data_IF_646455786760
#
_entry.id   IF_646455786760
#
_cell.length_a   1.000
_cell.length_b   1.000
_cell.length_c   1.000
_cell.angle_alpha   90.00
_cell.angle_beta   90.00
_cell.angle_gamma   90.00
#
_symmetry.space_group_name_H-M   'P 1'
#
loop_
_entity.id
_entity.type
_entity.pdbx_description
1 polymer ?
#
# COMPACT_ATOMS: atom_id res chain seq x y z
N UNK A 1 -12.64 21.13 -4.54
CA UNK A 1 -12.69 19.71 -4.30
C UNK A 1 -11.31 19.68 -3.38
N UNK A 2 -11.64 18.98 -2.46
CA UNK A 2 -10.16 18.72 -1.79
C UNK A 2 -9.95 17.42 -1.28
N UNK A 3 -8.54 17.24 -1.31
CA UNK A 3 -7.88 15.78 -0.95
C UNK A 3 -7.10 15.92 -0.12
N UNK A 4 -7.33 15.09 1.04
CA UNK A 4 -5.98 14.73 2.20
C UNK A 4 -5.09 14.03 1.82
N UNK A 5 -3.58 14.12 1.80
CA UNK A 5 -2.90 13.59 1.18
C UNK A 5 -1.89 12.57 2.47
N UNK A 6 -1.84 11.17 2.38
CA UNK A 6 -1.19 10.72 3.84
C UNK A 6 0.44 9.84 2.64
N UNK A 7 1.02 9.31 3.15
CA UNK A 7 1.86 8.83 2.46
C UNK A 7 3.41 8.47 3.22
N UNK A 8 4.04 7.33 2.97
CA UNK A 8 4.91 6.90 4.14
C UNK A 8 4.71 6.53 5.40
N UNK A 9 3.55 5.65 5.63
CA UNK A 9 3.30 5.56 7.19
C UNK A 9 3.65 4.33 7.62
N UNK A 10 4.39 3.38 6.87
CA UNK A 10 5.05 2.56 7.41
C UNK A 10 4.73 1.05 8.52
N UNK A 11 3.19 1.32 8.60
CA UNK A 11 2.38 0.86 9.67
C UNK A 11 2.48 -0.62 9.61
N UNK A 12 3.42 -1.36 9.48
CA UNK A 12 4.23 -2.56 9.56
C UNK A 12 5.27 -2.52 10.86
N UNK A 13 5.90 -1.42 10.88
CA UNK A 13 7.63 -1.88 11.65
C UNK A 13 7.52 -0.50 12.59
N UNK A 14 7.03 -0.17 14.00
CA UNK A 14 6.60 -0.89 14.53
C UNK A 14 5.09 -0.90 13.96
N UNK A 15 4.21 -2.21 14.25
CA UNK A 15 2.75 -2.61 13.58
C UNK A 15 2.21 -1.59 14.91
N UNK A 16 1.15 -0.74 14.34
CA UNK A 16 0.52 0.33 14.34
C UNK A 16 -0.75 0.66 13.37
N UNK A 17 -1.27 -0.63 12.94
CA UNK A 17 -2.36 -0.35 12.13
C UNK A 17 -3.58 -0.31 13.07
N UNK A 18 -3.83 -0.55 14.13
CA UNK A 18 -4.59 -0.58 15.57
C UNK A 18 -4.73 1.16 16.03
N UNK A 19 -3.37 1.85 16.34
CA UNK A 19 -3.42 2.93 17.24
C UNK A 19 -3.34 4.01 16.07
N UNK A 20 -2.89 4.04 15.08
CA UNK A 20 -2.87 5.13 13.70
C UNK A 20 -4.12 5.59 13.25
N UNK A 21 -4.79 6.61 13.51
CA UNK A 21 -5.81 7.51 13.15
C UNK A 21 -5.69 8.57 12.71
N UNK A 22 -6.67 8.14 11.26
CA UNK A 22 -6.39 9.37 10.40
C UNK A 22 -7.52 10.51 10.54
N UNK A 23 -7.59 11.54 10.63
CA UNK A 23 -8.74 12.28 11.14
C UNK A 23 -8.79 13.11 10.09
N UNK A 24 -10.22 12.98 9.41
CA UNK A 24 -10.28 13.76 8.14
C UNK A 24 -10.65 15.41 8.20
N UNK A 25 -9.91 15.79 7.28
CA UNK A 25 -9.44 17.25 7.18
C UNK A 25 -10.04 17.84 5.69
N UNK A 26 -10.74 16.56 5.00
CA UNK A 26 -11.04 16.32 3.62
C UNK A 26 -11.87 15.49 3.17
N UNK A 27 -13.21 15.43 2.51
CA UNK A 27 -13.97 14.50 1.88
C UNK A 27 -13.25 13.71 0.68
N UNK A 28 -11.42 13.36 0.80
CA UNK A 28 -11.52 12.60 0.04
C UNK A 28 -9.81 12.28 0.36
N UNK A 29 -9.59 11.05 0.39
CA UNK A 29 -7.89 10.43 1.00
C UNK A 29 -7.70 10.06 0.10
N UNK A 30 -6.22 10.56 -0.31
CA UNK A 30 -4.90 9.88 -0.99
C UNK A 30 -3.62 9.04 -0.23
N UNK A 31 -3.62 7.56 -0.01
CA UNK A 31 -3.01 7.40 0.38
C UNK A 31 -1.53 6.63 -0.92
N UNK A 32 -0.69 7.49 -0.59
CA UNK A 32 0.38 7.58 -2.09
C UNK A 32 1.42 6.96 -1.84
N UNK A 33 1.12 5.52 -1.17
CA UNK A 33 2.58 4.46 -1.40
C UNK A 33 2.87 4.33 0.07
N UNK A 34 4.00 3.04 0.44
CA UNK A 34 4.08 3.02 1.65
C UNK A 34 3.25 3.07 3.10
N UNK A 35 2.24 2.61 3.10
CA UNK A 35 1.25 2.44 3.91
C UNK A 35 1.55 1.65 4.83
N UNK A 36 1.67 0.17 4.20
CA UNK A 36 2.47 -0.94 5.10
C UNK A 36 2.21 -2.14 4.40
N UNK A 37 3.09 -3.28 4.88
CA UNK A 37 2.92 -4.26 4.19
C UNK A 37 1.94 -5.70 4.11
N UNK A 38 0.91 -5.48 2.95
CA UNK A 38 -0.49 -6.06 3.08
C UNK A 38 -0.09 -7.63 2.68
N UNK A 39 1.00 -8.02 2.33
CA UNK A 39 1.44 -9.56 2.18
C UNK A 39 1.69 -9.90 3.59
N UNK A 40 2.52 -9.55 4.41
CA UNK A 40 3.23 -9.97 5.96
C UNK A 40 1.53 -9.60 6.72
N UNK A 41 0.76 -8.88 7.05
CA UNK A 41 -0.23 -8.16 7.55
C UNK A 41 -1.56 -7.72 7.02
N UNK A 42 -2.26 -8.60 5.90
CA UNK A 42 -3.40 -8.62 4.66
C UNK A 42 -4.58 -7.98 5.91
N UNK A 43 -4.71 -8.97 7.28
CA UNK A 43 -5.56 -8.69 7.91
C UNK A 43 -5.94 -7.64 9.09
N UNK A 44 -4.44 -7.16 9.27
CA UNK A 44 -4.52 -5.46 9.92
C UNK A 44 -4.93 -4.58 8.87
N UNK A 45 -4.52 -4.52 7.31
CA UNK A 45 -4.05 -3.65 6.62
C UNK A 45 -5.73 -3.29 6.49
N UNK A 46 -6.04 -5.11 6.46
CA UNK A 46 -8.12 -4.74 5.97
C UNK A 46 -8.32 -4.07 7.01
N UNK A 47 -8.42 -4.10 7.94
CA UNK A 47 -8.72 -3.48 9.39
C UNK A 47 -8.86 -2.02 9.69
N UNK A 48 -7.14 -1.81 9.11
CA UNK A 48 -6.82 -0.22 8.54
C UNK A 48 -7.77 -0.04 7.44
N UNK A 49 -8.34 -0.29 6.22
CA UNK A 49 -8.80 0.42 5.67
C UNK A 49 -10.40 0.69 5.76
N UNK A 50 -10.97 -0.34 6.31
CA UNK A 50 -12.54 -0.93 7.05
C UNK A 50 -12.47 0.68 8.20
N UNK A 51 -11.32 1.46 9.09
CA UNK A 51 -11.41 2.77 9.57
C UNK A 51 -11.65 3.87 8.61
N UNK A 52 -11.28 4.04 7.22
CA UNK A 52 -11.33 4.89 6.51
C UNK A 52 -12.54 5.03 6.01
N UNK A 53 -13.70 4.42 6.27
CA UNK A 53 -15.32 4.41 6.12
C UNK A 53 -15.80 5.99 5.42
N UNK A 54 -15.33 6.75 6.61
CA UNK A 54 -15.56 8.39 6.83
C UNK A 54 -15.27 9.01 5.85
N UNK A 55 -14.64 8.75 4.71
CA UNK A 55 -14.25 9.63 3.78
C UNK A 55 -14.87 9.51 2.48
N UNK A 56 -15.37 9.63 1.02
CA UNK A 56 -16.30 9.38 0.48
C UNK A 56 -15.79 8.50 -0.41
N UNK A 57 -14.32 8.63 -0.96
CA UNK A 57 -13.50 7.82 -1.61
C UNK A 57 -12.03 7.86 -1.07
N UNK A 58 -11.00 6.97 -1.45
CA UNK A 58 -9.86 6.88 -1.15
C UNK A 58 -9.32 6.24 -2.31
N UNK A 59 -8.19 7.10 -2.42
CA UNK A 59 -7.39 6.65 -3.16
C UNK A 59 -5.86 5.97 -3.57
N UNK A 60 -6.02 5.05 -3.14
CA UNK A 60 -4.80 4.04 -3.06
C UNK A 60 -4.16 3.50 -4.13
N UNK A 61 -2.82 4.28 -3.77
CA UNK A 61 -1.46 4.35 -4.98
C UNK A 61 -0.70 2.93 -4.02
N UNK A 62 -0.09 2.04 -4.38
CA UNK A 62 0.86 1.02 -3.99
C UNK A 62 2.20 1.42 -4.13
N UNK A 63 2.80 1.66 -2.84
CA UNK A 63 4.40 1.76 -2.75
C UNK A 63 4.89 0.26 -3.07
N UNK A 64 6.09 0.57 -2.83
CA UNK A 64 7.04 -0.59 -3.11
C UNK A 64 6.98 -1.52 -1.78
N UNK A 65 6.67 -1.43 -0.55
CA UNK A 65 6.53 -2.09 0.39
C UNK A 65 4.76 -3.14 0.37
N UNK A 66 4.18 -2.12 -0.70
CA UNK A 66 2.52 -3.27 -1.35
C UNK A 66 3.32 -4.03 -2.40
N UNK A 67 3.83 -3.33 -3.46
CA UNK A 67 4.38 -3.77 -4.37
C UNK A 67 5.50 -5.50 -4.59
N UNK A 68 5.98 -5.32 -3.38
CA UNK A 68 6.62 -6.36 -3.09
C UNK A 68 6.59 -7.93 -3.81
N UNK A 69 5.64 -8.02 -3.35
CA UNK A 69 5.09 -9.60 -4.67
C UNK A 69 5.37 -9.21 -6.25
N UNK A 70 4.84 -7.99 -6.78
CA UNK A 70 5.38 -7.88 -7.86
C UNK A 70 6.98 -7.47 -8.30
N UNK A 71 7.43 -7.28 -7.41
CA UNK A 71 9.32 -7.20 -8.17
C UNK A 71 9.98 -8.73 -7.76
N UNK A 72 9.28 -9.00 -6.62
CA UNK A 72 9.44 -10.89 -6.32
C UNK A 72 9.12 -11.85 -7.56
N UNK A 73 8.13 -11.54 -8.15
CA UNK A 73 7.77 -12.45 -9.41
C UNK A 73 8.65 -12.03 -10.64
N UNK A 74 8.53 -10.83 -10.84
CA UNK A 74 9.82 -10.30 -11.78
C UNK A 74 11.00 -11.35 -11.77
N UNK A 75 11.75 -11.15 -10.63
CA UNK A 75 13.13 -11.36 -10.22
C UNK A 75 12.98 -13.31 -10.20
N UNK A 76 11.49 -13.95 -9.97
CA UNK A 76 11.39 -15.10 -9.76
C UNK A 76 10.99 -16.13 -11.28
N UNK A 77 10.60 -15.19 -12.45
CA UNK A 77 10.39 -15.54 -13.89
C UNK A 77 12.08 -16.18 -14.44
N UNK A 78 12.11 -17.59 -14.61
CA UNK A 78 13.22 -18.14 -15.12
C UNK A 78 13.63 -17.17 -16.40
N UNK A 79 14.51 -16.86 -16.03
CA UNK A 79 15.76 -15.86 -17.83
C UNK A 79 15.06 -16.79 -18.86
N UNK A 80 14.09 -15.98 -19.99
CA UNK A 80 13.98 -17.00 -21.47
C UNK A 80 14.78 -17.42 -21.53
N UNK A 81 15.07 -18.94 -21.71
CA UNK A 81 15.61 -19.38 -22.63
C UNK A 81 15.66 -19.26 -24.17
N UNK A 82 16.92 -18.34 -24.61
CA UNK A 82 16.65 -18.62 -26.21
C UNK A 82 16.56 -16.80 -26.53
N UNK A 83 17.92 -15.93 -26.34
CA UNK A 83 17.69 -15.09 -27.46
C UNK A 83 19.34 -15.44 -27.95
N UNK A 84 19.71 -16.02 -28.94
CA UNK A 84 20.82 -16.28 -30.19
C UNK A 84 21.17 -15.03 -30.50
N UNK A 85 22.48 -15.01 -29.75
CA UNK A 85 23.84 -13.87 -29.88
C UNK A 85 23.90 -13.73 -31.35
N UNK A 86 23.70 -12.76 -32.09
CA UNK A 86 24.37 -12.65 -33.55
C UNK A 86 25.69 -11.76 -33.51
#
# INVERSE_FOLDING_TARGET
MAIQIVSDLHLESPKAYDIFEIVPQAPYLGLLGDIGNVVAHKEECLAFLTQLRQFRAILFVPGNHEAYLLVCVYHRLPSSPNVPVQ
#
